data_IF_903832667583
#
_entry.id   IF_903832667583
#
_cell.length_a   1.000
_cell.length_b   1.000
_cell.length_c   1.000
_cell.angle_alpha   90.00
_cell.angle_beta   90.00
_cell.angle_gamma   90.00
#
_symmetry.space_group_name_H-M   'P 1'
#
loop_
_entity.id
_entity.type
_entity.pdbx_description
1 polymer ?
#
# COMPACT_ATOMS: atom_id res chain seq x y z
N UNK A 1 -9.29 24.00 -4.88
CA UNK A 1 -9.83 22.96 -3.81
C UNK A 1 -8.88 22.11 -3.44
N UNK A 2 -8.28 22.24 -1.98
CA UNK A 2 -7.18 21.50 -1.94
C UNK A 2 -7.85 19.74 -2.16
N UNK A 3 -7.33 18.66 -3.09
CA UNK A 3 -7.49 17.63 -2.31
C UNK A 3 -7.12 16.70 -1.50
N UNK A 4 -8.64 16.17 -0.46
CA UNK A 4 -8.23 15.58 0.61
C UNK A 4 -7.06 14.31 0.44
N UNK A 5 -5.80 14.65 0.99
CA UNK A 5 -5.46 13.94 1.09
C UNK A 5 -4.69 12.71 2.91
N UNK A 6 -4.35 11.74 2.28
CA UNK A 6 -3.65 11.04 3.82
C UNK A 6 -2.35 10.54 3.05
N UNK A 7 -1.47 10.74 4.03
CA UNK A 7 0.20 10.20 3.74
C UNK A 7 0.24 8.93 4.56
N UNK A 8 0.74 7.65 4.56
CA UNK A 8 0.25 6.45 5.25
C UNK A 8 1.92 6.11 5.09
N UNK A 9 3.30 6.06 6.43
CA UNK A 9 4.51 5.72 5.84
C UNK A 9 5.18 4.20 5.88
N UNK A 10 5.09 4.02 4.84
CA UNK A 10 5.82 2.71 4.88
C UNK A 10 6.83 2.20 4.97
N UNK A 11 6.99 0.86 6.21
CA UNK A 11 8.16 0.39 6.33
C UNK A 11 8.96 -0.79 6.19
N UNK A 12 9.77 -0.64 5.88
CA UNK A 12 10.17 -1.90 5.68
C UNK A 12 10.16 -2.91 6.68
N UNK A 13 9.84 -4.27 5.52
CA UNK A 13 9.24 -5.71 6.54
C UNK A 13 10.86 -6.77 5.77
N UNK A 14 10.92 -7.58 6.86
CA UNK A 14 11.70 -8.77 6.71
C UNK A 14 13.46 -7.98 6.34
N UNK A 15 13.68 -7.28 6.62
CA UNK A 15 14.73 -6.08 6.07
C UNK A 15 15.22 -6.15 4.84
N UNK A 16 14.00 -5.70 4.29
CA UNK A 16 14.50 -5.27 2.98
C UNK A 16 15.03 -4.14 2.67
N UNK A 17 15.08 -3.07 3.20
CA UNK A 17 15.50 -1.80 3.52
C UNK A 17 14.37 -0.66 2.54
N UNK A 18 13.26 -1.42 1.84
CA UNK A 18 12.08 -0.65 1.39
C UNK A 18 11.37 -0.08 2.19
N UNK A 19 11.37 1.43 1.99
CA UNK A 19 11.28 2.17 2.51
C UNK A 19 10.38 3.49 2.35
N UNK A 20 9.12 4.02 2.47
CA UNK A 20 8.92 5.39 1.83
C UNK A 20 8.00 5.69 2.27
N UNK A 21 6.60 6.59 1.68
CA UNK A 21 5.27 6.49 1.14
C UNK A 21 4.35 5.95 0.64
N UNK A 22 2.90 5.89 0.97
CA UNK A 22 1.78 5.62 0.54
C UNK A 22 0.72 6.94 0.53
N UNK A 23 0.54 7.79 -0.78
CA UNK A 23 -0.50 8.45 -0.44
C UNK A 23 -1.91 8.39 -1.15
N UNK A 24 -2.59 8.41 -0.07
CA UNK A 24 -4.50 8.21 -0.61
C UNK A 24 -4.82 9.48 -0.69
N UNK A 25 -5.64 9.63 -1.81
CA UNK A 25 -5.97 10.82 -2.24
C UNK A 25 -7.63 10.99 -2.93
N UNK A 26 -8.12 11.37 -1.97
CA UNK A 26 -10.23 11.27 -2.32
C UNK A 26 -10.27 11.96 -3.87
N UNK A 27 -11.07 11.00 -4.20
CA UNK A 27 -11.76 11.18 -6.13
C UNK A 27 -12.89 11.04 -5.89
N UNK A 28 -13.62 11.91 -4.62
CA UNK A 28 -15.39 11.20 -5.21
C UNK A 28 -15.34 9.95 -4.35
N UNK A 29 -16.08 9.10 -5.09
CA UNK A 29 -16.47 8.00 -4.89
C UNK A 29 -15.17 6.89 -4.97
N UNK A 30 -14.07 7.63 -5.26
CA UNK A 30 -12.88 6.98 -5.88
C UNK A 30 -11.49 7.42 -4.94
N UNK A 31 -10.49 6.03 -4.94
CA UNK A 31 -9.40 6.69 -3.75
C UNK A 31 -8.24 6.55 -4.90
N UNK A 32 -7.60 7.57 -5.52
CA UNK A 32 -6.16 7.22 -5.66
C UNK A 32 -5.48 6.86 -4.79
N UNK A 33 -3.97 5.74 -4.56
CA UNK A 33 -3.42 5.20 -4.13
C UNK A 33 -2.03 5.27 -5.11
N UNK A 34 -1.04 6.30 -4.11
CA UNK A 34 0.10 6.52 -5.06
C UNK A 34 1.45 5.63 -3.98
N UNK A 35 2.15 4.93 -3.80
CA UNK A 35 3.19 4.31 -3.24
C UNK A 35 4.28 4.77 -4.10
N UNK A 36 5.50 5.29 -3.02
CA UNK A 36 6.42 5.40 -3.10
C UNK A 36 7.59 4.83 -2.37
N UNK A 37 8.02 3.93 -2.74
CA UNK A 37 9.67 3.09 -2.19
C UNK A 37 10.83 3.65 -2.25
N UNK A 38 11.63 3.47 -1.44
CA UNK A 38 13.50 3.83 -2.00
C UNK A 38 13.81 2.56 -1.12
N UNK A 39 15.17 2.03 -2.17
CA UNK A 39 15.84 0.98 -0.92
C UNK A 39 15.52 -0.11 -2.11
N UNK A 40 14.37 -0.60 -2.78
CA UNK A 40 13.87 -1.04 -4.22
C UNK A 40 15.34 -1.84 -5.19
N UNK A 41 15.72 -2.84 -3.95
CA UNK A 41 17.13 -3.57 -5.24
C UNK A 41 16.88 -4.90 -6.23
N UNK A 42 15.27 -5.11 -6.23
CA UNK A 42 14.64 -5.41 -7.42
C UNK A 42 14.28 -5.54 -8.38
N UNK A 43 14.78 -5.71 -9.59
CA UNK A 43 14.59 -4.96 -11.15
C UNK A 43 12.99 -6.03 -11.48
N UNK A 44 12.58 -6.17 -10.16
CA UNK A 44 11.43 -6.97 -10.97
C UNK A 44 9.68 -6.19 -10.79
N UNK A 45 8.83 -6.82 -10.69
CA UNK A 45 7.01 -6.52 -10.02
C UNK A 45 7.40 -7.13 -8.47
N UNK A 46 6.31 -6.26 -8.26
CA UNK A 46 6.27 -6.36 -6.71
C UNK A 46 4.79 -6.71 -6.04
N UNK A 47 4.11 -7.09 -6.02
CA UNK A 47 2.99 -7.05 -6.19
C UNK A 47 2.69 -6.40 -5.05
N UNK A 48 1.17 -5.68 -5.15
CA UNK A 48 1.05 -4.31 -3.89
C UNK A 48 -0.50 -4.89 -3.48
N UNK A 49 -0.94 -4.80 -2.34
CA UNK A 49 -2.41 -4.70 -1.78
C UNK A 49 -2.81 -4.14 -0.68
N UNK A 50 -4.15 -3.48 -0.58
CA UNK A 50 -4.70 -3.42 0.32
C UNK A 50 -5.43 -4.17 1.21
N UNK A 51 -5.24 -4.80 2.97
CA UNK A 51 -5.61 -5.90 3.49
C UNK A 51 -6.72 -5.43 4.56
N UNK A 52 -7.65 -6.13 4.69
CA UNK A 52 -8.02 -5.63 6.34
C UNK A 52 -6.99 -6.07 7.59
N UNK A 53 -6.98 -5.51 8.45
CA UNK A 53 -6.02 -5.62 9.72
C UNK A 53 -4.64 -4.89 9.66
N UNK A 54 -3.91 -4.97 10.56
CA UNK A 54 -2.55 -4.10 10.64
C UNK A 54 -1.34 -4.87 9.90
N UNK A 55 -0.18 -3.99 9.73
CA UNK A 55 0.75 -4.63 9.27
C UNK A 55 1.48 -5.31 9.91
N UNK A 56 0.88 -5.56 11.38
CA UNK A 56 1.69 -6.89 12.35
C UNK A 56 0.48 -8.27 12.09
N UNK A 57 -0.62 -7.61 11.53
CA UNK A 57 -1.82 -9.17 11.70
C UNK A 57 -2.70 -8.86 10.15
N UNK A 58 -2.13 -9.12 9.31
CA UNK A 58 -2.69 -9.10 8.10
C UNK A 58 -3.77 -9.88 7.94
N UNK A 59 -5.23 -9.48 6.99
CA UNK A 59 -5.86 -10.68 6.65
C UNK A 59 -5.34 -11.00 5.42
N UNK A 60 -4.71 -12.11 5.17
CA UNK A 60 -4.32 -12.75 4.01
C UNK A 60 -5.07 -12.78 2.51
N UNK A 61 -6.86 -12.88 2.49
CA UNK A 61 -7.18 -12.34 1.60
C UNK A 61 -6.95 -10.60 1.37
N UNK A 62 -6.20 -10.73 -0.24
CA UNK A 62 -6.15 -8.68 0.01
C UNK A 62 -8.06 -8.28 -0.21
N UNK A 63 -8.46 -7.06 0.30
CA UNK A 63 -9.80 -6.55 -0.07
C UNK A 63 -9.63 -5.69 -0.98
N UNK A 64 -8.31 -4.96 -1.76
CA UNK A 64 -8.01 -4.37 -2.95
C UNK A 64 -6.68 -4.78 -3.65
N UNK A 65 -6.92 -4.99 -4.93
CA UNK A 65 -5.85 -5.44 -5.56
C UNK A 65 -4.93 -4.04 -6.08
N UNK A 66 -3.70 -3.54 -5.99
CA UNK A 66 -3.11 -2.26 -6.80
C UNK A 66 -2.14 -2.80 -7.72
N UNK A 67 -2.14 -1.87 -8.29
CA UNK A 67 -0.74 -2.53 -9.89
C UNK A 67 0.68 -2.40 -8.63
N UNK A 68 1.29 -2.99 -9.09
CA UNK A 68 2.47 -3.35 -8.92
C UNK A 68 3.84 -2.30 -8.51
N UNK A 69 4.50 -2.35 -7.47
CA UNK A 69 5.30 -1.60 -7.34
C UNK A 69 6.50 -2.15 -8.37
N UNK A 70 6.80 -1.01 -9.39
CA UNK A 70 8.14 -1.28 -10.34
C UNK A 70 8.99 0.31 -10.10
N UNK A 71 10.33 -0.21 -9.42
CA UNK A 71 11.66 1.14 -9.61
C UNK A 71 10.34 1.65 -8.04
N UNK A 72 10.43 1.70 -7.52
CA UNK A 72 9.56 2.33 -6.02
C UNK A 72 8.43 2.73 -6.14
N UNK A 73 8.07 2.58 -7.06
CA UNK A 73 6.15 3.31 -7.81
C UNK A 73 4.94 2.24 -8.28
N UNK A 74 4.01 2.95 -7.54
CA UNK A 74 3.04 2.38 -8.29
C UNK A 74 1.50 3.29 -7.64
N UNK A 75 0.66 3.44 -8.67
CA UNK A 75 -0.27 4.35 -8.97
C UNK A 75 -1.81 3.47 -9.29
N UNK A 76 -2.56 4.01 -8.03
CA UNK A 76 -3.67 2.66 -8.28
C UNK A 76 -5.23 3.22 -8.42
N UNK A 77 -5.91 4.09 -9.00
CA UNK A 77 -7.34 4.03 -8.60
C UNK A 77 -8.18 2.77 -7.90
N UNK A 78 -8.76 2.97 -6.91
CA UNK A 78 -9.62 1.65 -6.13
C UNK A 78 -10.87 2.58 -6.27
N UNK A 79 -12.25 1.68 -6.68
CA UNK A 79 -13.49 2.14 -6.75
C UNK A 79 -14.50 1.62 -5.45
N UNK A 80 -13.26 2.63 -4.64
CA UNK A 80 -14.46 2.91 -3.38
C UNK A 80 -13.68 4.52 -2.33
N UNK A 81 -15.24 5.27 -1.74
CA UNK A 81 -14.51 6.00 -0.96
C UNK A 81 -13.31 6.50 -0.70
N UNK A 82 -12.22 7.05 0.09
CA UNK A 82 -11.06 7.26 1.07
C UNK A 82 -11.21 6.98 2.50
N UNK A 83 -13.01 7.70 2.76
CA UNK A 83 -13.60 6.83 3.87
C UNK A 83 -13.58 5.48 4.43
N UNK A 84 -14.30 4.99 3.42
CA UNK A 84 -13.60 3.35 3.66
C UNK A 84 -12.79 2.37 3.54
N UNK A 85 -12.07 3.14 3.58
CA UNK A 85 -10.15 3.07 3.51
C UNK A 85 -9.77 3.13 4.92
N UNK A 86 -10.25 4.86 5.46
CA UNK A 86 -9.90 5.17 6.66
C UNK A 86 -10.64 4.72 7.94
N UNK A 87 -11.70 4.30 7.86
CA UNK A 87 -12.63 4.13 9.08
C UNK A 87 -12.26 2.49 9.45
N UNK A 88 -12.31 1.90 8.50
CA UNK A 88 -11.68 0.39 9.12
C UNK A 88 -10.15 0.44 9.48
N UNK A 89 -9.32 -1.15 10.26
CA UNK A 89 -7.93 -1.43 10.68
C UNK A 89 -8.04 -1.99 9.05
N UNK A 90 -7.05 -1.07 8.20
CA UNK A 90 -6.89 -1.65 6.99
C UNK A 90 -4.89 -1.41 6.78
N UNK A 91 -4.19 -2.39 6.24
CA UNK A 91 -2.75 -1.47 5.88
C UNK A 91 -2.68 -1.74 4.40
N UNK A 92 -1.65 -1.05 3.95
CA UNK A 92 -1.07 -1.24 2.37
C UNK A 92 0.15 -2.76 2.84
N UNK A 93 0.14 -3.55 2.18
CA UNK A 93 1.22 -3.88 1.87
C UNK A 93 1.89 -4.23 0.47
N UNK A 94 3.30 -4.50 0.34
CA UNK A 94 4.00 -4.97 -1.20
C UNK A 94 4.49 -6.23 -0.60
N UNK A 95 4.37 -7.43 -1.28
CA UNK A 95 5.27 -8.61 -1.61
C UNK A 95 6.66 -8.47 -2.25
N UNK A 96 7.71 -9.05 -1.99
CA UNK A 96 8.91 -9.28 -2.57
C UNK A 96 8.98 -9.65 -4.32
N UNK A 97 8.47 -10.48 -4.38
CA UNK A 97 7.80 -10.64 -6.03
C UNK A 97 6.79 -11.80 -6.27
N UNK A 98 5.86 -12.13 -7.44
CA UNK A 98 4.85 -13.17 -7.92
C UNK A 98 5.43 -14.40 -7.22
N UNK A 99 6.63 -14.29 -7.58
CA UNK A 99 7.44 -15.83 -6.70
C UNK A 99 7.60 -15.90 -5.13
N UNK A 100 7.56 -14.79 -4.81
CA UNK A 100 7.69 -15.56 -3.10
C UNK A 100 6.81 -14.16 -2.46
N UNK A 101 5.26 -14.66 -2.49
CA UNK A 101 4.37 -13.69 -2.14
C UNK A 101 4.16 -14.17 -0.32
N UNK A 102 4.67 -14.67 0.17
CA UNK A 102 4.92 -15.09 1.66
C UNK A 102 5.82 -14.03 2.69
N UNK A 103 7.01 -13.49 1.40
CA UNK A 103 8.09 -12.82 1.99
C UNK A 103 7.50 -11.17 1.83
N UNK A 104 6.79 -10.16 2.71
CA UNK A 104 6.68 -9.19 2.55
C UNK A 104 8.21 -7.92 2.83
N UNK A 105 7.95 -7.39 1.55
CA UNK A 105 9.18 -6.23 1.42
C UNK A 105 8.99 -4.72 2.13
N UNK A 106 7.25 -4.23 2.50
CA UNK A 106 7.35 -3.03 3.05
C UNK A 106 5.83 -3.00 3.47
N UNK A 107 5.55 -2.22 4.64
CA UNK A 107 3.65 -2.02 4.89
C UNK A 107 3.84 -1.08 5.90
N UNK A 108 2.60 -0.50 5.51
CA UNK A 108 2.19 0.83 6.20
C UNK A 108 0.51 0.73 6.61
N UNK A 109 0.17 0.72 7.56
CA UNK A 109 -1.23 1.33 8.61
C UNK A 109 -1.72 2.34 8.47
N UNK A 110 -3.02 1.86 7.47
CA UNK A 110 -4.14 2.54 7.49
C UNK A 110 -4.66 3.58 8.51
N UNK A 111 -3.88 4.64 9.26
CA UNK A 111 -4.64 5.31 10.11
C UNK A 111 -6.23 5.95 9.85
N UNK A 112 -6.18 5.64 11.31
CA UNK A 112 -7.47 6.03 11.06
C UNK A 112 -8.19 7.74 10.72
N UNK A 113 -8.93 8.10 10.20
CA UNK A 113 -9.46 9.58 10.23
C UNK A 113 -10.75 9.83 11.03
#
# INVERSE_FOLDING_TARGET
>A
MNANTVTIPMRAEHGSGESGTATLTAMGDKTRVNIGLTGENATGKQPAHVHMGSCTKLNPTPKYALKDVVLGKSNTVIDAPMANLTKGTMAINVHESAKNLPKYVSCGNIMKM
#
